data_IF_419032261696
#
_entry.id   IF_419032261696
#
_cell.length_a   1.000
_cell.length_b   1.000
_cell.length_c   1.000
_cell.angle_alpha   90.00
_cell.angle_beta   90.00
_cell.angle_gamma   90.00
#
_symmetry.space_group_name_H-M   'P 1'
#
loop_
_entity.id
_entity.type
_entity.pdbx_description
1 polymer ?
#
# COMPACT_ATOMS: atom_id res chain seq x y z
N UNK A 1 -7.55 24.08 -15.87
CA UNK A 1 -7.35 22.11 -15.96
C UNK A 1 -7.03 22.14 -14.44
N UNK A 2 -7.73 21.82 -13.24
CA UNK A 2 -7.50 21.38 -12.07
C UNK A 2 -7.05 20.02 -11.81
N UNK A 3 -5.79 19.83 -11.98
CA UNK A 3 -5.24 18.82 -11.64
C UNK A 3 -5.58 18.00 -10.09
N UNK A 4 -6.10 16.84 -10.04
CA UNK A 4 -6.43 15.81 -8.79
C UNK A 4 -5.28 15.51 -8.10
N UNK A 5 -4.52 16.30 -7.78
CA UNK A 5 -3.42 15.81 -6.81
C UNK A 5 -3.95 14.81 -5.24
N UNK A 6 -4.29 13.99 -5.08
CA UNK A 6 -5.07 13.40 -3.97
C UNK A 6 -4.16 12.10 -3.65
N UNK A 7 -3.14 11.93 -2.33
CA UNK A 7 -2.60 11.00 -1.77
C UNK A 7 -1.58 12.15 -1.42
N UNK A 8 -1.36 12.90 -0.44
CA UNK A 8 -0.42 13.31 -0.01
C UNK A 8 -0.39 13.84 1.77
N UNK A 9 -1.59 13.46 2.35
CA UNK A 9 -2.13 13.49 3.40
C UNK A 9 -2.24 12.99 4.32
N UNK A 10 -2.82 11.72 3.96
CA UNK A 10 -2.83 10.22 4.68
C UNK A 10 -1.71 9.50 4.97
N UNK A 11 -0.62 9.34 4.00
CA UNK A 11 0.63 8.87 4.33
C UNK A 11 1.52 9.28 5.90
N UNK A 12 1.46 10.97 5.87
CA UNK A 12 1.87 11.35 7.00
C UNK A 12 1.84 11.27 8.41
N UNK A 13 0.17 11.24 7.87
CA UNK A 13 -0.71 11.10 9.51
C UNK A 13 -0.86 9.29 10.17
N UNK A 14 -0.37 8.07 9.05
CA UNK A 14 -0.56 6.81 9.71
C UNK A 14 0.91 6.68 10.21
N UNK A 15 1.87 6.76 9.46
CA UNK A 15 2.98 6.55 9.59
C UNK A 15 3.76 7.15 10.88
N UNK A 16 3.26 8.55 11.04
CA UNK A 16 3.38 9.41 12.21
C UNK A 16 2.61 8.10 13.87
N UNK A 17 1.03 7.95 13.36
CA UNK A 17 0.37 7.39 14.41
C UNK A 17 0.60 5.86 14.66
N UNK A 18 0.88 5.41 13.98
CA UNK A 18 1.42 3.98 13.63
C UNK A 18 3.28 4.07 14.83
N UNK A 19 3.77 4.65 14.90
CA UNK A 19 4.79 4.60 16.07
C UNK A 19 4.85 5.16 16.85
N UNK A 20 3.97 5.72 17.24
CA UNK A 20 3.60 6.34 18.85
C UNK A 20 2.21 5.44 19.30
N UNK A 21 1.81 4.49 18.91
CA UNK A 21 1.10 3.74 19.80
C UNK A 21 1.24 2.57 20.31
N UNK A 22 2.16 2.28 21.15
CA UNK A 22 2.35 0.63 21.76
C UNK A 22 1.00 0.14 21.73
N UNK A 23 0.72 -0.94 20.50
CA UNK A 23 -0.13 -1.96 20.22
C UNK A 23 -0.07 -2.83 21.35
N UNK A 24 -0.87 -2.91 22.52
CA UNK A 24 -1.31 -4.05 23.36
C UNK A 24 -2.33 -4.84 22.69
N UNK A 25 -2.73 -6.31 22.15
CA UNK A 25 -3.46 -6.73 22.03
C UNK A 25 -3.92 -7.31 23.35
N UNK A 26 -5.08 -7.44 23.83
CA UNK A 26 -6.07 -7.81 24.57
C UNK A 26 -7.36 -8.78 24.27
N UNK A 27 -6.91 -9.71 23.82
CA UNK A 27 -8.58 -10.48 22.80
C UNK A 27 -8.84 -11.53 23.78
N UNK A 28 -9.98 -12.10 24.12
CA UNK A 28 -10.57 -13.13 24.90
C UNK A 28 -11.39 -13.45 23.71
N UNK A 29 -11.27 -14.53 22.93
CA UNK A 29 -12.48 -15.39 22.88
C UNK A 29 -13.15 -16.20 23.60
N UNK A 30 -14.82 -15.71 22.90
CA UNK A 30 -15.91 -16.79 23.34
C UNK A 30 -16.22 -17.00 21.97
N UNK A 31 -16.28 -18.71 21.46
CA UNK A 31 -16.93 -18.72 20.23
C UNK A 31 -17.69 -19.27 20.30
N UNK A 32 -19.12 -19.27 19.73
CA UNK A 32 -20.19 -19.85 19.48
C UNK A 32 -20.33 -20.30 18.12
N UNK A 33 -20.61 -21.45 17.39
CA UNK A 33 -21.08 -22.51 16.18
C UNK A 33 -21.76 -21.74 15.65
N UNK A 34 -22.07 -21.82 14.49
CA UNK A 34 -23.20 -21.74 13.90
C UNK A 34 -22.95 -22.50 12.45
N UNK A 35 -23.92 -23.33 12.15
CA UNK A 35 -23.89 -24.27 11.18
C UNK A 35 -25.05 -24.16 10.25
N UNK A 36 -24.43 -24.00 9.36
CA UNK A 36 -25.22 -23.73 7.54
C UNK A 36 -24.48 -24.71 6.68
N UNK A 37 -25.52 -25.44 6.20
CA UNK A 37 -24.95 -26.33 4.82
C UNK A 37 -25.29 -25.87 4.08
N UNK A 38 -24.12 -26.09 2.60
CA UNK A 38 -24.36 -25.48 1.44
C UNK A 38 -25.16 -25.92 0.44
N UNK A 39 -26.01 -25.39 -0.26
CA UNK A 39 -26.73 -25.46 -1.71
C UNK A 39 -26.24 -25.57 -2.77
N UNK A 40 -26.24 -26.85 -3.69
CA UNK A 40 -25.48 -27.61 -4.81
C UNK A 40 -26.30 -26.16 -6.04
N UNK A 41 -25.13 -25.90 -6.56
CA UNK A 41 -25.35 -25.30 -8.06
C UNK A 41 -24.73 -26.27 -8.95
N UNK A 42 -25.53 -26.54 -10.05
CA UNK A 42 -25.24 -27.28 -10.89
C UNK A 42 -24.47 -26.97 -12.42
N UNK A 43 -23.78 -26.61 -12.91
CA UNK A 43 -23.16 -26.22 -14.19
C UNK A 43 -22.55 -26.83 -14.89
N UNK A 44 -22.90 -27.22 -16.19
CA UNK A 44 -22.48 -28.29 -17.18
C UNK A 44 -21.13 -27.71 -17.66
N UNK A 45 -20.24 -28.36 -17.68
CA UNK A 45 -18.86 -28.30 -18.55
C UNK A 45 -18.58 -28.13 -19.99
N UNK A 46 -17.84 -27.32 -20.12
CA UNK A 46 -17.13 -27.49 -21.33
C UNK A 46 -15.54 -27.40 -21.32
N UNK A 47 -15.28 -28.86 -21.69
CA UNK A 47 -13.66 -29.13 -21.30
C UNK A 47 -12.74 -28.29 -21.73
N UNK A 48 -11.52 -28.10 -20.73
CA UNK A 48 -10.21 -28.12 -20.97
C UNK A 48 -9.60 -28.94 -19.79
N UNK A 49 -8.55 -29.65 -19.82
CA UNK A 49 -7.74 -30.83 -18.94
C UNK A 49 -7.42 -29.91 -18.43
N UNK A 50 -7.25 -29.96 -17.40
CA UNK A 50 -6.26 -29.75 -15.78
C UNK A 50 -5.25 -30.80 -15.55
N UNK A 51 -3.97 -29.80 -15.40
CA UNK A 51 -2.66 -30.75 -15.42
C UNK A 51 -3.19 -31.14 -13.54
N UNK A 52 -2.71 -32.09 -13.54
CA UNK A 52 -2.71 -32.76 -12.09
C UNK A 52 -1.59 -32.48 -10.95
N UNK A 53 -1.70 -31.65 -10.28
CA UNK A 53 -0.86 -31.45 -9.16
C UNK A 53 -1.72 -32.35 -7.68
N UNK A 54 -0.61 -33.06 -6.99
CA UNK A 54 -1.12 -33.75 -5.75
C UNK A 54 -1.85 -33.00 -4.54
N UNK A 55 -3.01 -33.42 -4.54
CA UNK A 55 -4.24 -33.02 -3.35
C UNK A 55 -2.83 -32.71 -1.73
N UNK A 56 -2.46 -31.70 -1.52
CA UNK A 56 -1.96 -31.53 0.19
C UNK A 56 -3.62 -30.45 0.95
N UNK A 57 -4.15 -30.93 1.36
CA UNK A 57 -4.94 -30.44 2.42
C UNK A 57 -4.81 -28.91 2.69
N UNK A 58 -5.18 -28.05 1.39
CA UNK A 58 -5.57 -26.47 1.81
C UNK A 58 -6.18 -26.25 3.42
N UNK A 59 -6.54 -26.45 4.58
CA UNK A 59 -6.99 -25.77 5.55
C UNK A 59 -6.86 -24.55 5.51
N UNK A 60 -8.23 -23.77 4.98
CA UNK A 60 -8.61 -22.51 4.60
C UNK A 60 -7.66 -21.98 6.04
N UNK A 61 -6.93 -20.72 5.32
CA UNK A 61 -6.34 -19.30 5.86
C UNK A 61 -7.14 -18.05 5.52
N UNK A 62 -8.66 -18.53 6.28
CA UNK A 62 -9.86 -17.98 6.78
C UNK A 62 -9.16 -16.19 7.65
N UNK A 63 -7.69 -16.40 7.69
CA UNK A 63 -7.50 -15.17 8.43
C UNK A 63 -7.32 -14.22 8.21
N UNK A 64 -6.27 -14.42 6.88
CA UNK A 64 -5.36 -13.53 6.05
C UNK A 64 -5.56 -12.42 5.07
N UNK A 65 -7.08 -12.84 5.20
CA UNK A 65 -8.19 -11.43 4.41
C UNK A 65 -9.51 -11.13 5.65
N UNK A 66 -9.07 -9.55 5.64
CA UNK A 66 -10.31 -9.31 6.24
C UNK A 66 -11.29 -8.15 5.57
N UNK A 67 -12.53 -8.81 5.01
CA UNK A 67 -13.73 -8.07 4.75
C UNK A 67 -14.80 -7.64 5.01
N UNK A 68 -14.99 -7.35 6.66
CA UNK A 68 -16.07 -7.28 7.71
C UNK A 68 -16.39 -6.12 7.57
N UNK A 69 -15.67 -5.01 7.37
CA UNK A 69 -15.76 -3.53 7.03
C UNK A 69 -16.97 -3.31 5.81
N UNK A 70 -16.11 -3.43 5.15
CA UNK A 70 -16.78 -3.92 3.38
C UNK A 70 -18.36 -4.46 3.78
N UNK A 71 -18.17 -5.28 4.37
CA UNK A 71 -19.38 -6.38 4.39
C UNK A 71 -20.30 -5.27 4.90
N UNK A 72 -20.04 -4.87 6.31
CA UNK A 72 -21.27 -3.83 6.99
C UNK A 72 -21.37 -3.01 6.33
N UNK A 73 -20.48 -2.00 5.58
CA UNK A 73 -20.81 -1.07 4.62
C UNK A 73 -22.27 -1.52 3.95
N UNK A 74 -22.27 -2.66 3.50
CA UNK A 74 -22.93 -3.21 1.66
C UNK A 74 -24.29 -3.38 3.05
N UNK A 75 -24.28 -3.60 4.21
CA UNK A 75 -25.53 -3.84 4.99
C UNK A 75 -26.50 -2.77 5.00
N UNK A 76 -25.33 -1.69 5.90
CA UNK A 76 -25.72 -0.14 5.82
C UNK A 76 -26.90 0.77 4.83
N UNK A 77 -25.93 -0.29 2.78
CA UNK A 77 -26.59 0.66 1.97
C UNK A 77 -27.64 0.13 1.67
N UNK A 78 -27.96 -1.30 2.07
CA UNK A 78 -29.41 -2.33 2.03
C UNK A 78 -30.29 -1.49 2.88
N UNK A 79 -30.09 -1.01 4.16
CA UNK A 79 -31.33 -0.03 4.48
C UNK A 79 -31.97 1.20 3.92
N UNK A 80 -30.76 1.91 3.18
CA UNK A 80 -30.60 2.80 3.00
C UNK A 80 -32.09 2.58 1.38
N UNK A 81 -31.65 1.98 0.92
CA UNK A 81 -32.19 1.47 -0.35
C UNK A 81 -33.71 1.28 -0.16
N UNK A 82 -33.98 0.50 1.13
CA UNK A 82 -35.58 0.36 1.67
C UNK A 82 -35.72 2.13 2.18
N UNK A 83 -35.45 2.68 2.58
CA UNK A 83 -35.64 4.38 3.20
C UNK A 83 -35.77 3.96 4.58
N UNK A 84 -35.39 2.44 5.10
CA UNK A 84 -34.87 2.54 6.47
C UNK A 84 -33.60 3.30 6.80
N UNK A 85 -33.68 3.68 8.25
CA UNK A 85 -32.37 4.51 8.90
C UNK A 85 -31.79 3.22 9.31
N UNK A 86 -30.05 2.84 8.90
CA UNK A 86 -29.68 1.49 10.02
C UNK A 86 -29.13 2.03 11.60
N UNK A 87 -29.24 0.83 12.03
CA UNK A 87 -29.22 1.04 13.71
C UNK A 87 -28.03 1.79 14.10
N UNK A 88 -28.09 2.22 15.32
CA UNK A 88 -26.48 2.21 15.87
C UNK A 88 -25.89 0.91 16.04
N UNK A 89 -26.11 -0.77 16.44
CA UNK A 89 -25.38 -1.56 16.22
C UNK A 89 -25.02 -1.83 14.35
N UNK A 90 -25.15 -1.55 13.07
CA UNK A 90 -25.19 -1.44 12.09
C UNK A 90 -23.80 -0.48 12.17
N UNK A 91 -24.40 0.65 12.20
CA UNK A 91 -22.85 1.59 12.10
C UNK A 91 -22.05 1.13 12.88
N UNK A 92 -22.33 0.71 14.46
CA UNK A 92 -21.02 0.42 15.23
C UNK A 92 -19.99 -0.71 14.38
N UNK A 93 -20.69 -1.77 13.75
CA UNK A 93 -20.21 -2.78 12.86
C UNK A 93 -19.19 -2.49 12.08
N UNK A 94 -19.14 -1.41 11.30
CA UNK A 94 -18.56 -0.45 10.49
C UNK A 94 -17.51 0.34 11.08
N UNK A 95 -17.72 1.37 12.17
CA UNK A 95 -16.75 2.31 12.82
C UNK A 95 -16.04 1.52 13.52
N UNK A 96 -16.36 0.03 14.67
CA UNK A 96 -15.25 -0.28 15.11
C UNK A 96 -14.47 -1.60 14.48
N UNK A 97 -14.71 -1.01 13.21
CA UNK A 97 -13.25 -2.49 12.60
C UNK A 97 -12.48 -1.95 12.82
N UNK A 98 -10.99 -2.69 12.78
CA UNK A 98 -10.23 -2.35 12.69
C UNK A 98 -9.35 -1.14 12.72
N UNK A 99 -9.52 -0.71 10.80
CA UNK A 99 -8.79 0.21 9.98
C UNK A 99 -10.16 1.27 10.22
N UNK A 100 -10.85 1.16 10.58
CA UNK A 100 -12.12 2.28 10.25
C UNK A 100 -11.67 2.95 11.91
N UNK A 101 -11.67 2.25 12.96
CA UNK A 101 -11.49 3.13 14.72
C UNK A 101 -9.93 3.25 14.17
N UNK A 102 -9.19 3.02 13.88
CA UNK A 102 -7.91 3.76 13.43
C UNK A 102 -7.84 4.85 13.16
N UNK A 103 -8.76 5.04 11.58
CA UNK A 103 -8.96 6.53 10.71
C UNK A 103 -9.36 7.32 11.54
N UNK A 104 -10.31 6.64 12.32
CA UNK A 104 -11.42 7.84 13.12
C UNK A 104 -10.49 8.77 14.39
N UNK A 105 -9.82 7.66 14.90
CA UNK A 105 -9.13 8.17 15.57
C UNK A 105 -7.92 8.84 15.45
N UNK A 106 -7.39 8.70 14.31
CA UNK A 106 -6.30 9.66 13.37
C UNK A 106 -7.15 10.93 12.92
N UNK A 107 -8.56 10.67 12.83
CA UNK A 107 -9.31 12.24 12.32
C UNK A 107 -9.25 12.16 10.82
N UNK A 108 -8.62 10.90 10.39
CA UNK A 108 -9.05 10.69 8.62
C UNK A 108 -10.40 10.14 8.23
N UNK A 109 -11.32 9.99 9.07
CA UNK A 109 -12.33 9.60 8.67
C UNK A 109 -13.34 10.24 9.48
N UNK A 110 -14.19 11.11 8.83
CA UNK A 110 -15.25 11.63 9.68
C UNK A 110 -16.88 11.34 9.40
N UNK A 111 -17.27 10.41 10.80
CA UNK A 111 -18.13 9.27 10.76
C UNK A 111 -19.45 10.37 10.42
N UNK A 112 -20.00 11.60 10.64
CA UNK A 112 -21.10 12.28 10.26
C UNK A 112 -21.13 12.94 8.91
N UNK A 113 -19.55 13.03 8.10
CA UNK A 113 -19.80 13.55 6.74
C UNK A 113 -20.08 11.98 5.89
N UNK A 114 -19.41 10.94 6.22
CA UNK A 114 -19.51 9.41 5.99
C UNK A 114 -21.08 9.00 6.04
N UNK A 115 -22.17 9.19 6.93
CA UNK A 115 -23.51 8.67 7.30
C UNK A 115 -24.19 9.68 6.47
N UNK A 116 -23.55 10.58 6.17
CA UNK A 116 -24.51 11.75 5.17
C UNK A 116 -24.51 11.48 3.83
N UNK A 117 -23.60 11.36 3.31
CA UNK A 117 -22.88 10.76 1.87
C UNK A 117 -23.54 9.91 1.75
N UNK A 118 -23.07 8.66 2.37
CA UNK A 118 -24.04 7.46 2.05
C UNK A 118 -25.20 7.50 2.44
N UNK A 119 -26.02 8.12 3.07
CA UNK A 119 -27.85 8.28 3.53
C UNK A 119 -28.21 9.02 1.36
N UNK A 120 -27.36 9.94 0.98
CA UNK A 120 -27.63 11.07 -0.08
C UNK A 120 -27.78 9.96 -1.34
N UNK A 121 -26.44 9.20 -1.19
CA UNK A 121 -26.10 7.82 -2.20
C UNK A 121 -27.21 7.31 -2.89
N UNK A 122 -27.38 6.49 -1.33
CA UNK A 122 -28.09 4.84 -1.33
C UNK A 122 -29.79 5.33 -0.90
N UNK A 123 -30.33 6.48 -0.42
CA UNK A 123 -31.49 6.56 -0.57
C UNK A 123 -32.22 7.46 -1.41
N UNK A 124 -31.58 8.72 -2.13
CA UNK A 124 -32.04 9.50 -2.82
C UNK A 124 -31.73 9.32 -4.36
N UNK A 125 -31.11 8.23 -4.26
CA UNK A 125 -30.25 8.15 -5.68
C UNK A 125 -29.44 8.71 -6.69
N UNK A 126 -28.60 9.65 -6.52
CA UNK A 126 -27.97 11.17 -7.08
C UNK A 126 -27.14 10.42 -8.59
N UNK A 127 -28.07 10.68 -9.52
CA UNK A 127 -27.56 10.72 -11.10
C UNK A 127 -26.18 11.46 -11.25
N UNK A 128 -26.14 12.22 -10.76
CA UNK A 128 -24.95 13.61 -11.36
C UNK A 128 -23.86 13.12 -10.59
N UNK A 129 -22.39 13.24 -11.19
CA UNK A 129 -21.16 12.85 -10.57
C UNK A 129 -21.09 14.36 -9.82
N UNK A 130 -20.63 14.21 -7.81
CA UNK A 130 -20.82 14.63 -7.15
C UNK A 130 -19.72 15.77 -7.68
N UNK A 131 -19.62 17.01 -6.73
CA UNK A 131 -18.44 17.72 -7.06
C UNK A 131 -17.40 17.32 -5.93
N UNK A 132 -18.78 16.89 -4.55
CA UNK A 132 -17.44 16.34 -2.99
C UNK A 132 -17.25 15.10 -3.57
N UNK A 133 -15.46 14.90 -3.30
CA UNK A 133 -15.11 13.24 -3.57
C UNK A 133 -15.66 12.48 -2.80
N UNK A 134 -16.34 12.62 -1.67
CA UNK A 134 -16.32 11.11 -0.95
C UNK A 134 -17.87 10.47 -1.59
N UNK A 135 -19.16 11.82 -1.32
CA UNK A 135 -20.01 11.69 -2.41
C UNK A 135 -19.84 10.61 -3.43
N UNK A 136 -19.07 11.45 -4.55
CA UNK A 136 -18.31 10.40 -5.69
C UNK A 136 -17.99 9.15 -5.59
N UNK A 137 -17.24 8.77 -4.26
CA UNK A 137 -16.66 7.75 -4.21
C UNK A 137 -18.10 6.60 -4.03
N UNK A 138 -18.56 7.56 -2.86
CA UNK A 138 -19.76 6.38 -2.79
C UNK A 138 -20.50 6.15 -3.89
N UNK A 139 -20.75 6.64 -5.14
CA UNK A 139 -21.92 6.87 -6.06
C UNK A 139 -21.17 5.73 -7.09
N UNK A 140 -19.62 5.63 -6.74
CA UNK A 140 -18.75 4.50 -7.73
C UNK A 140 -19.49 3.44 -6.93
N UNK A 141 -18.94 2.86 -5.98
CA UNK A 141 -19.42 1.87 -5.00
C UNK A 141 -21.35 1.50 -5.13
N UNK A 142 -22.18 1.92 -5.13
CA UNK A 142 -23.51 2.24 -5.60
C UNK A 142 -23.43 1.51 -7.04
N UNK A 143 -22.93 2.31 -8.04
CA UNK A 143 -22.89 1.64 -9.76
C UNK A 143 -22.34 0.47 -9.94
N UNK A 144 -21.24 -0.18 -8.95
CA UNK A 144 -20.62 -1.55 -9.36
C UNK A 144 -21.09 -2.57 -8.16
N UNK A 145 -21.58 -2.12 -7.18
CA UNK A 145 -22.32 -3.08 -6.29
C UNK A 145 -22.27 -4.48 -6.36
N UNK A 146 -22.81 -4.89 -7.46
CA UNK A 146 -23.35 -6.35 -7.80
C UNK A 146 -21.45 -6.93 -7.86
N UNK A 147 -20.75 -6.29 -8.59
CA UNK A 147 -19.60 -6.57 -8.76
C UNK A 147 -18.65 -6.78 -7.65
N UNK A 148 -18.77 -5.42 -6.61
CA UNK A 148 -18.20 -5.81 -5.59
C UNK A 148 -18.32 -6.50 -4.51
N UNK A 149 -19.44 -6.98 -4.61
CA UNK A 149 -19.91 -7.91 -3.51
C UNK A 149 -19.44 -9.76 -4.55
N UNK A 150 -18.99 -9.57 -5.62
CA UNK A 150 -18.81 -10.61 -6.38
C UNK A 150 -17.15 -10.73 -5.71
N UNK A 151 -16.87 -9.88 -5.72
CA UNK A 151 -15.41 -9.68 -5.37
C UNK A 151 -14.86 -9.90 -3.93
N UNK A 152 -15.55 -9.35 -3.15
CA UNK A 152 -15.36 -9.52 -1.68
C UNK A 152 -15.86 -11.83 -1.29
N UNK A 153 -17.15 -11.77 -2.27
CA UNK A 153 -16.75 -13.05 -2.30
C UNK A 153 -14.98 -14.27 -2.80
N UNK A 154 -14.98 -13.49 -3.97
CA UNK A 154 -13.25 -14.16 -4.52
C UNK A 154 -12.56 -13.22 -3.60
N UNK A 155 -12.24 -12.66 -2.78
CA UNK A 155 -10.96 -12.43 -1.91
C UNK A 155 -11.01 -12.91 -0.79
N UNK A 156 -11.89 -13.87 -0.29
CA UNK A 156 -12.68 -14.93 1.00
C UNK A 156 -11.75 -15.98 0.18
N UNK A 157 -11.26 -16.63 -1.25
CA UNK A 157 -10.69 -17.97 -1.54
C UNK A 157 -9.42 -17.62 -1.03
N UNK A 158 -8.36 -18.78 -1.34
CA UNK A 158 -6.99 -18.73 -0.72
C UNK A 158 -5.94 -18.09 -2.31
N UNK A 159 -6.97 -17.87 -2.82
CA UNK A 159 -5.76 -17.59 -4.19
C UNK A 159 -5.24 -16.14 -3.91
N UNK A 160 -5.55 -15.26 -3.24
CA UNK A 160 -4.57 -14.08 -3.27
C UNK A 160 -3.81 -14.22 -2.38
N UNK A 161 -3.60 -14.70 -1.38
CA UNK A 161 -2.62 -14.90 -0.71
C UNK A 161 -1.36 -15.60 -1.90
N UNK A 162 -1.48 -16.59 -2.52
CA UNK A 162 -0.60 -17.62 -3.08
C UNK A 162 -0.14 -15.98 -4.27
N UNK A 163 -0.72 -15.36 -5.38
CA UNK A 163 -0.35 -13.89 -6.31
C UNK A 163 0.40 -13.28 -5.04
N UNK A 164 0.06 -13.01 -3.93
CA UNK A 164 0.86 -12.16 -3.27
C UNK A 164 2.33 -12.31 -3.03
N UNK A 165 2.44 -13.83 -2.81
CA UNK A 165 3.41 -14.43 -2.66
C UNK A 165 4.39 -14.43 -3.79
N UNK A 166 3.53 -14.93 -4.44
CA UNK A 166 4.37 -15.00 -6.09
C UNK A 166 5.43 -13.56 -6.88
N UNK A 167 4.42 -12.41 -6.71
CA UNK A 167 4.18 -11.65 -6.96
C UNK A 167 5.72 -10.71 -6.20
N UNK A 168 6.03 -11.13 -4.46
CA UNK A 168 6.69 -10.40 -3.85
C UNK A 168 8.17 -11.43 -4.26
N UNK A 169 7.78 -12.87 -4.82
CA UNK A 169 9.17 -13.48 -4.55
C UNK A 169 10.54 -13.11 -5.00
N UNK A 170 10.50 -12.26 -6.13
CA UNK A 170 11.59 -11.79 -6.99
C UNK A 170 12.43 -10.36 -5.74
N UNK A 171 11.18 -10.03 -5.34
CA UNK A 171 11.77 -8.57 -5.03
C UNK A 171 11.84 -8.33 -3.03
N UNK A 172 11.73 -9.65 -2.75
CA UNK A 172 12.03 -10.22 -1.32
C UNK A 172 13.26 -11.53 -0.93
N UNK A 173 14.36 -10.88 0.22
CA UNK A 173 15.21 -12.47 0.00
C UNK A 173 13.95 -13.26 1.10
N UNK A 174 14.45 -14.22 1.07
CA UNK A 174 13.73 -15.86 1.01
C UNK A 174 13.43 -15.55 3.04
N UNK A 175 14.58 -14.82 3.90
CA UNK A 175 14.47 -14.47 5.10
C UNK A 175 13.36 -13.33 5.85
N UNK A 176 12.95 -12.78 4.44
CA UNK A 176 11.73 -12.00 4.47
C UNK A 176 10.43 -12.31 3.84
N UNK A 177 10.47 -13.50 2.93
CA UNK A 177 9.34 -13.83 2.71
C UNK A 177 8.40 -15.00 2.89
N UNK A 178 8.39 -15.19 4.14
CA UNK A 178 7.40 -16.47 5.18
C UNK A 178 6.19 -16.44 5.17
N UNK A 179 5.55 -17.23 5.07
CA UNK A 179 3.78 -16.99 5.22
C UNK A 179 3.38 -16.18 6.08
N UNK A 180 3.83 -16.93 7.29
CA UNK A 180 3.57 -16.20 8.92
C UNK A 180 3.99 -14.73 8.84
N UNK A 181 4.68 -14.17 8.01
CA UNK A 181 5.23 -12.66 7.96
C UNK A 181 4.43 -11.51 6.95
N UNK A 182 3.71 -12.24 6.61
CA UNK A 182 2.92 -11.91 4.88
C UNK A 182 1.91 -11.09 6.34
N UNK A 183 1.40 -9.69 6.26
CA UNK A 183 0.31 -8.38 7.10
C UNK A 183 -0.46 -9.22 6.27
N UNK A 184 -1.72 -8.70 7.71
CA UNK A 184 -3.56 -9.04 6.80
C UNK A 184 -3.18 -8.20 6.00
N UNK A 185 -4.57 -8.51 5.31
CA UNK A 185 -5.44 -7.62 4.17
C UNK A 185 -6.85 -7.27 4.64
N UNK A 186 -7.00 -6.20 4.82
CA UNK A 186 -7.62 -5.60 5.21
C UNK A 186 -8.72 -5.02 3.67
N UNK A 187 -10.07 -4.96 3.05
CA UNK A 187 -10.31 -4.08 2.11
C UNK A 187 -11.52 -3.79 2.69
N UNK A 188 -11.65 -2.47 2.81
CA UNK A 188 -12.38 -1.71 3.07
C UNK A 188 -12.95 -0.57 2.08
N UNK A 189 -14.19 0.49 2.40
CA UNK A 189 -14.38 1.46 1.99
C UNK A 189 -13.30 2.54 2.11
N UNK A 190 -11.87 2.55 1.58
CA UNK A 190 -11.38 3.67 2.08
C UNK A 190 -11.47 5.85 1.70
N UNK A 191 -12.76 6.01 1.13
CA UNK A 191 -13.09 7.25 1.17
C UNK A 191 -12.17 7.70 -0.15
N UNK A 192 -11.70 7.48 -1.29
CA UNK A 192 -10.95 7.02 -2.25
C UNK A 192 -10.13 5.92 -2.72
N UNK A 193 -9.79 5.74 -4.42
CA UNK A 193 -9.42 4.82 -4.54
C UNK A 193 -7.73 4.67 -4.07
N UNK A 194 -7.48 4.11 -3.16
CA UNK A 194 -6.51 4.45 -2.53
C UNK A 194 -5.80 2.69 -1.77
N UNK A 195 -4.16 2.83 -1.50
CA UNK A 195 -3.73 1.57 -0.53
C UNK A 195 -2.96 1.97 0.44
N UNK A 196 -2.95 1.10 1.55
CA UNK A 196 -1.50 1.78 2.21
C UNK A 196 -1.10 0.49 2.99
N UNK A 197 0.10 0.45 3.99
CA UNK A 197 0.53 -0.55 4.45
C UNK A 197 1.40 -0.14 5.95
N UNK A 198 1.11 -0.94 7.04
CA UNK A 198 1.60 -0.46 7.81
C UNK A 198 2.03 -1.64 8.54
N UNK A 199 2.72 -1.76 9.48
CA UNK A 199 3.23 -2.52 10.65
C UNK A 199 1.87 -3.65 10.88
N UNK A 200 2.50 -5.00 10.41
CA UNK A 200 1.43 -6.04 10.49
C UNK A 200 -0.17 -6.34 9.26
N UNK A 201 -0.31 -5.52 8.84
CA UNK A 201 -1.27 -4.53 8.24
C UNK A 201 -0.94 -4.17 6.73
N UNK A 202 -2.54 -4.53 5.60
CA UNK A 202 -2.24 -3.77 4.85
C UNK A 202 -3.72 -3.22 4.45
N UNK A 203 -4.21 -2.12 3.93
CA UNK A 203 -5.39 -1.68 3.74
C UNK A 203 -5.41 -1.41 2.38
N UNK A 204 -6.75 -2.05 1.92
CA UNK A 204 -6.85 -1.90 0.35
C UNK A 204 -7.93 -1.19 0.67
N UNK A 205 -8.59 -0.06 -0.36
CA UNK A 205 -9.99 0.22 -1.06
C UNK A 205 -10.19 -0.86 -1.80
N UNK A 206 -11.76 -1.39 -1.51
CA UNK A 206 -12.24 -2.65 -2.42
C UNK A 206 -12.42 -2.19 -3.83
N UNK A 207 -12.83 -0.86 -4.21
CA UNK A 207 -13.24 -0.41 -5.47
C UNK A 207 -12.11 -0.38 -6.22
N UNK A 208 -10.67 0.57 -5.72
CA UNK A 208 -9.31 0.02 -6.18
C UNK A 208 -9.30 -1.51 -6.45
N UNK A 209 -9.00 -2.35 -5.31
CA UNK A 209 -8.60 -3.76 -5.62
C UNK A 209 -9.06 -4.56 -6.44
N UNK A 210 -10.63 -4.08 -6.46
CA UNK A 210 -11.66 -4.80 -7.79
C UNK A 210 -11.56 -4.51 -9.29
N UNK A 211 -10.97 -3.22 -9.14
CA UNK A 211 -10.02 -2.54 -10.81
C UNK A 211 -8.89 -3.22 -10.81
N UNK A 212 -8.13 -3.10 -10.50
CA UNK A 212 -6.97 -3.25 -10.73
C UNK A 212 -6.52 -5.11 -10.76
N UNK A 213 -7.65 -6.14 -9.52
CA UNK A 213 -7.22 -7.54 -9.64
C UNK A 213 -8.23 -8.12 -10.72
N UNK A 214 -9.08 -7.22 -11.42
CA UNK A 214 -9.50 -7.80 -12.59
C UNK A 214 -8.48 -8.07 -14.04
N UNK A 215 -7.62 -7.34 -13.73
CA UNK A 215 -6.45 -7.17 -14.39
C UNK A 215 -5.15 -8.17 -14.13
N UNK A 216 -4.74 -7.76 -12.88
CA UNK A 216 -3.20 -8.33 -12.12
C UNK A 216 -3.84 -8.82 -10.59
N UNK A 217 -4.75 -9.86 -10.78
CA UNK A 217 -4.99 -10.46 -9.30
C UNK A 217 -4.31 -10.19 -8.11
N UNK A 218 -3.88 -9.48 -7.56
CA UNK A 218 -2.99 -9.40 -5.92
C UNK A 218 -1.84 -8.58 -6.14
N UNK A 219 -2.11 -8.01 -7.27
CA UNK A 219 -0.64 -6.91 -7.79
C UNK A 219 -0.16 -5.98 -7.08
N UNK A 220 -1.34 -5.51 -6.82
CA UNK A 220 -1.74 -4.19 -5.96
C UNK A 220 -1.23 -4.48 -4.23
N UNK A 221 -1.99 -5.67 -3.51
CA UNK A 221 -2.09 -5.72 -2.36
C UNK A 221 -0.44 -6.34 -1.89
N UNK A 222 0.19 -7.07 -2.90
CA UNK A 222 2.04 -7.25 -3.18
C UNK A 222 2.80 -6.10 -3.06
N UNK A 223 2.56 -4.90 -3.93
CA UNK A 223 3.00 -3.74 -3.77
C UNK A 223 3.06 -3.15 -2.47
N UNK A 224 2.04 -3.17 -1.54
CA UNK A 224 1.70 -2.38 -0.03
C UNK A 224 2.03 -3.74 0.60
N UNK A 225 2.01 -4.90 0.71
CA UNK A 225 2.96 -6.56 1.57
C UNK A 225 4.10 -5.94 1.58
N UNK A 226 4.86 -5.71 -0.02
CA UNK A 226 6.11 -5.10 0.40
C UNK A 226 6.76 -4.08 1.25
N UNK A 227 5.65 -2.75 1.19
CA UNK A 227 6.10 -2.03 2.49
C UNK A 227 6.21 -2.34 3.58
N UNK A 228 4.88 -2.86 3.68
CA UNK A 228 4.63 -3.91 5.07
C UNK A 228 6.02 -4.35 5.95
N UNK A 229 6.49 -5.65 4.97
CA UNK A 229 7.45 -6.34 5.33
C UNK A 229 8.86 -5.66 5.31
N UNK A 230 9.55 -4.40 4.52
CA UNK A 230 10.08 -3.99 4.46
C UNK A 230 10.79 -3.24 5.19
N UNK A 231 9.84 -2.20 5.82
CA UNK A 231 9.21 -1.48 6.96
C UNK A 231 9.25 -1.76 8.09
N UNK A 232 9.48 -3.07 8.38
CA UNK A 232 9.20 -3.73 9.69
C UNK A 232 10.65 -4.30 9.42
N UNK A 233 11.66 -4.88 8.91
CA UNK A 233 12.40 -5.68 8.42
C UNK A 233 13.50 -3.76 8.43
N UNK A 234 13.15 -3.35 8.20
CA UNK A 234 14.31 -1.73 8.45
C UNK A 234 14.28 -1.26 9.79
N UNK A 235 12.82 -1.35 10.32
CA UNK A 235 12.55 -1.25 12.43
C UNK A 235 14.16 -2.14 12.80
N UNK A 236 13.79 -3.35 12.31
CA UNK A 236 14.64 -4.23 12.91
C UNK A 236 16.02 -3.80 13.07
N UNK A 237 16.52 -3.54 11.57
CA UNK A 237 18.06 -3.22 11.34
C UNK A 237 18.75 -1.85 12.41
N UNK A 238 17.42 -1.24 12.78
CA UNK A 238 17.62 0.34 14.00
C UNK A 238 18.01 -0.02 15.27
N UNK A 239 19.34 0.80 15.38
CA UNK A 239 19.53 0.42 17.04
C UNK A 239 19.06 0.82 18.09
N UNK A 240 18.51 0.99 19.11
CA UNK A 240 17.48 0.50 20.55
C UNK A 240 18.21 2.32 20.77
N UNK A 241 16.76 3.03 21.14
CA UNK A 241 16.81 4.21 21.32
C UNK A 241 16.62 5.04 20.48
N UNK A 242 16.49 4.54 18.88
CA UNK A 242 16.02 5.72 17.71
C UNK A 242 15.35 6.92 18.11
N UNK A 243 15.69 7.59 18.02
CA UNK A 243 14.32 9.07 18.44
C UNK A 243 13.73 9.38 16.87
N UNK A 244 12.83 9.65 16.95
CA UNK A 244 12.07 10.35 15.95
C UNK A 244 12.03 11.97 15.43
N UNK A 245 12.97 12.20 17.40
CA UNK A 245 12.78 13.72 17.21
C UNK A 245 14.53 14.45 16.56
N UNK A 246 14.99 13.24 16.26
CA UNK A 246 16.39 13.47 15.41
C UNK A 246 16.26 14.01 14.16
N UNK A 247 16.84 14.89 13.36
CA UNK A 247 16.51 14.82 12.48
C UNK A 247 17.07 14.21 11.16
N UNK A 248 18.59 13.61 11.75
CA UNK A 248 18.84 12.53 10.57
C UNK A 248 18.48 11.19 11.03
N UNK A 249 17.87 10.69 11.77
CA UNK A 249 16.75 9.43 11.74
C UNK A 249 15.30 9.85 11.04
N UNK A 250 14.64 11.03 10.79
CA UNK A 250 13.49 12.09 9.88
C UNK A 250 14.43 11.69 8.53
N UNK A 251 15.31 11.99 7.83
CA UNK A 251 15.83 11.86 6.81
C UNK A 251 16.02 10.23 6.93
N UNK A 252 16.48 9.65 7.20
CA UNK A 252 16.63 8.19 7.13
C UNK A 252 15.40 7.45 6.29
N UNK A 253 14.15 7.94 7.53
CA UNK A 253 13.30 7.32 7.12
C UNK A 253 12.56 7.78 5.60
N UNK A 254 12.86 9.08 5.83
CA UNK A 254 12.43 9.76 4.17
C UNK A 254 12.85 8.95 3.06
N UNK A 255 14.59 8.78 3.16
CA UNK A 255 15.06 8.33 2.12
C UNK A 255 14.87 6.69 2.34
N UNK A 256 14.58 5.77 3.88
CA UNK A 256 13.11 4.39 3.75
C UNK A 256 12.12 4.30 2.56
N UNK A 257 11.56 5.22 2.63
CA UNK A 257 10.59 5.33 1.66
C UNK A 257 10.87 5.56 0.24
N UNK A 258 11.50 6.51 -0.17
CA UNK A 258 11.83 6.43 -1.09
C UNK A 258 12.65 5.24 -1.64
N UNK A 259 13.49 4.45 -1.05
CA UNK A 259 13.95 2.86 -1.67
C UNK A 259 12.82 2.16 -1.59
N UNK A 260 11.68 1.76 -0.64
CA UNK A 260 10.75 1.56 -0.39
C UNK A 260 9.81 1.06 -1.62
N UNK A 261 9.68 2.55 -2.26
CA UNK A 261 8.80 3.08 -3.33
C UNK A 261 9.51 2.81 -4.48
N UNK A 262 10.99 2.53 -5.00
CA UNK A 262 11.60 2.50 -5.87
C UNK A 262 11.18 1.05 -6.16
N UNK A 263 11.41 0.19 -4.78
CA UNK A 263 11.78 -1.30 -5.23
C UNK A 263 10.03 -1.99 -5.44
N UNK A 264 8.68 -1.19 -4.62
CA UNK A 264 7.48 -1.46 -5.00
C UNK A 264 7.00 -1.31 -5.94
N UNK A 265 7.85 -0.14 -6.49
CA UNK A 265 6.93 0.00 -8.29
C UNK A 265 7.26 -0.93 -9.36
N UNK A 266 8.76 -1.53 -8.54
CA UNK A 266 9.06 -3.15 -9.99
C UNK A 266 8.32 -4.12 -9.63
N UNK A 267 7.16 -4.07 -8.73
CA UNK A 267 6.03 -5.11 -8.44
C UNK A 267 5.26 -5.01 -9.56
N UNK A 268 4.51 -3.89 -9.09
CA UNK A 268 3.07 -3.76 -10.45
C UNK A 268 3.36 -2.68 -11.61
N UNK A 269 4.18 -1.66 -11.61
CA UNK A 269 3.86 -0.53 -12.85
C UNK A 269 4.46 -0.91 -14.33
N UNK A 270 5.11 -1.75 -14.16
CA UNK A 270 5.58 -2.54 -15.23
C UNK A 270 4.56 -3.17 -15.82
N UNK A 271 3.38 -3.70 -15.10
CA UNK A 271 1.96 -4.11 -15.78
C UNK A 271 0.98 -2.96 -15.71
N UNK A 272 0.91 -2.27 -14.62
CA UNK A 272 -0.19 -1.68 -14.83
C UNK A 272 -0.33 -0.07 -15.43
N UNK A 273 1.10 0.41 -16.25
CA UNK A 273 1.32 1.08 -17.34
C UNK A 273 1.54 0.65 -18.66
N UNK A 274 0.64 -0.98 -18.99
CA UNK A 274 0.70 -1.56 -19.83
C UNK A 274 -0.88 -1.44 -20.46
N UNK A 275 -1.22 -1.01 -21.61
CA UNK A 275 -2.48 -1.26 -22.44
C UNK A 275 -2.85 -2.25 -21.55
N UNK A 276 -4.37 -1.86 -21.87
CA UNK A 276 -5.27 -2.89 -21.15
C UNK A 276 -5.69 -2.60 -19.76
N UNK A 277 -4.50 -2.36 -18.90
CA UNK A 277 -4.61 -1.99 -17.79
C UNK A 277 -6.09 -0.51 -16.90
N UNK A 278 -6.97 -0.93 -16.62
CA UNK A 278 -7.60 0.11 -15.96
C UNK A 278 -7.35 1.11 -15.03
N UNK A 279 -6.56 1.02 -14.80
CA UNK A 279 -6.02 2.91 -13.85
C UNK A 279 -5.06 3.43 -15.13
N UNK A 280 -4.63 2.43 -16.24
CA UNK A 280 -3.89 2.93 -17.34
C UNK A 280 -3.71 4.62 -17.84
N UNK A 281 -4.77 5.53 -17.29
CA UNK A 281 -4.68 7.17 -17.69
C UNK A 281 -4.17 7.64 -16.54
N UNK A 282 -4.35 6.71 -15.23
CA UNK A 282 -4.37 7.67 -13.97
C UNK A 282 -3.02 7.42 -13.98
N UNK A 283 -2.05 6.45 -14.46
CA UNK A 283 -0.56 5.89 -14.17
C UNK A 283 -0.01 6.87 -14.81
N UNK A 284 -0.17 6.80 -16.34
CA UNK A 284 0.15 7.94 -16.98
C UNK A 284 0.13 9.42 -16.44
N UNK A 285 -0.73 9.89 -15.96
CA UNK A 285 -0.99 11.20 -14.96
C UNK A 285 0.11 11.15 -13.93
N UNK A 286 -0.42 9.90 -13.74
CA UNK A 286 1.45 10.13 -12.21
C UNK A 286 2.71 9.86 -12.30
N UNK A 287 2.90 9.34 -14.07
CA UNK A 287 4.05 9.42 -14.53
C UNK A 287 4.68 10.11 -15.31
N UNK A 288 3.97 11.09 -15.94
CA UNK A 288 4.25 12.95 -16.58
C UNK A 288 5.50 13.00 -16.46
N UNK A 289 6.40 13.15 -16.73
CA UNK A 289 7.35 13.17 -16.98
C UNK A 289 8.49 13.48 -16.03
N UNK A 290 8.48 11.61 -15.53
CA UNK A 290 9.09 10.97 -14.20
C UNK A 290 10.17 11.20 -14.45
N UNK A 291 10.84 10.97 -15.79
CA UNK A 291 12.25 11.47 -15.94
C UNK A 291 12.97 12.69 -15.39
N UNK A 292 12.79 13.52 -15.89
CA UNK A 292 12.87 14.91 -16.15
C UNK A 292 12.86 15.25 -14.19
N UNK A 293 11.59 14.95 -13.47
CA UNK A 293 11.46 15.39 -12.32
C UNK A 293 12.63 14.71 -11.69
N UNK A 294 12.87 13.17 -11.88
CA UNK A 294 13.54 12.36 -10.51
C UNK A 294 15.10 12.67 -11.41
N UNK A 295 15.94 13.91 -12.12
CA UNK A 295 16.76 13.92 -12.22
C UNK A 295 16.93 15.23 -11.33
N UNK A 296 15.90 16.45 -10.85
CA UNK A 296 15.72 17.26 -10.25
C UNK A 296 15.47 16.83 -9.22
N UNK A 297 14.92 15.91 -8.31
CA UNK A 297 14.71 15.69 -7.40
C UNK A 297 16.16 14.80 -6.85
N UNK A 298 16.79 14.42 -7.39
CA UNK A 298 18.60 13.54 -6.83
C UNK A 298 19.30 14.86 -6.55
N UNK A 299 19.36 15.77 -7.77
CA UNK A 299 20.23 16.38 -8.09
C UNK A 299 20.25 17.49 -6.18
N UNK A 300 18.67 17.44 -6.07
CA UNK A 300 18.23 18.25 -4.74
C UNK A 300 18.45 17.37 -3.35
N UNK A 301 18.43 16.17 -3.50
CA UNK A 301 18.37 15.04 -2.53
C UNK A 301 20.13 15.21 -2.39
N UNK A 302 20.76 15.06 -3.49
CA UNK A 302 22.34 15.15 -3.34
C UNK A 302 22.96 16.30 -2.52
N UNK A 303 22.36 17.57 -2.55
CA UNK A 303 22.32 18.96 -1.97
C UNK A 303 22.26 18.80 -0.62
N UNK A 304 21.14 18.15 -0.07
CA UNK A 304 20.94 17.93 1.19
C UNK A 304 20.95 17.00 1.88
N UNK A 305 22.10 15.86 1.14
CA UNK A 305 23.26 14.93 2.16
C UNK A 305 24.33 15.72 2.39
N UNK A 306 24.50 16.72 1.02
CA UNK A 306 25.92 17.22 1.57
C UNK A 306 25.89 18.35 2.38
N UNK A 307 24.77 18.76 2.80
CA UNK A 307 24.78 20.04 3.93
C UNK A 307 24.61 19.24 5.19
N UNK A 308 24.20 17.62 5.41
CA UNK A 308 24.54 16.96 6.49
C UNK A 308 22.55 16.96 7.35
N UNK A 309 21.96 17.64 6.30
CA UNK A 309 20.34 17.30 6.51
C UNK A 309 20.07 18.23 8.05
N UNK A 310 20.40 19.36 8.20
CA UNK A 310 20.33 20.59 9.28
C UNK A 310 18.94 21.20 9.61
N UNK A 311 18.20 20.65 10.39
CA UNK A 311 16.55 21.28 10.51
C UNK A 311 15.52 20.62 9.73
N UNK A 312 15.79 19.38 9.31
CA UNK A 312 14.53 18.75 8.52
C UNK A 312 13.35 18.41 9.06
N UNK A 313 12.21 19.28 8.51
CA UNK A 313 10.67 18.39 9.12
C UNK A 313 10.62 17.34 7.93
N UNK A 314 9.79 16.38 8.46
CA UNK A 314 9.27 15.59 7.63
C UNK A 314 8.27 16.10 6.25
N UNK A 315 7.60 16.39 6.55
CA UNK A 315 6.85 17.26 5.44
C UNK A 315 7.31 17.77 4.37
N UNK A 316 8.58 18.73 4.80
CA UNK A 316 9.22 19.70 4.16
C UNK A 316 9.91 18.63 3.47
N UNK A 317 10.29 17.42 3.42
CA UNK A 317 10.79 16.51 2.98
C UNK A 317 10.48 16.12 1.97
N UNK A 318 9.07 15.62 1.75
CA UNK A 318 7.88 14.87 0.89
C UNK A 318 7.63 15.95 0.14
N UNK A 319 7.52 17.01 0.52
CA UNK A 319 7.12 18.54 -0.33
C UNK A 319 8.40 19.00 -1.27
N UNK A 320 9.41 18.79 -0.82
CA UNK A 320 10.81 19.38 -1.30
C UNK A 320 11.36 18.38 -2.23
N UNK A 321 11.99 17.49 -1.98
CA UNK A 321 12.93 16.22 -2.14
C UNK A 321 11.86 15.56 -2.99
N UNK A 322 11.23 15.11 -3.28
CA UNK A 322 10.27 14.24 -3.84
C UNK A 322 8.93 14.36 -4.16
N UNK A 323 7.90 13.46 -4.90
CA UNK A 323 6.60 13.31 -5.86
C UNK A 323 5.98 12.57 -5.29
N UNK A 324 4.99 12.42 -5.20
CA UNK A 324 3.90 11.16 -4.52
C UNK A 324 4.60 10.11 -4.08
N UNK A 325 4.61 10.52 -2.93
CA UNK A 325 5.39 9.70 -1.50
C UNK A 325 6.65 9.17 -1.90
N UNK A 326 7.44 9.83 -2.75
CA UNK A 326 8.66 9.33 -3.38
C UNK A 326 8.55 8.02 -4.53
N UNK A 327 7.69 8.02 -5.27
CA UNK A 327 7.60 6.97 -5.91
C UNK A 327 8.41 7.56 -7.50
N UNK A 328 8.39 8.78 -7.56
CA UNK A 328 9.48 9.15 -9.35
C UNK A 328 10.31 9.69 -8.78
N UNK A 329 11.75 9.88 -7.89
CA UNK A 329 12.80 9.58 -7.51
C UNK A 329 13.51 8.06 -7.60
N UNK A 330 12.26 6.91 -6.15
CA UNK A 330 12.30 5.90 -6.31
C UNK A 330 12.63 4.69 -7.14
N UNK A 331 11.20 4.84 -8.20
CA UNK A 331 11.19 4.57 -9.14
C UNK A 331 12.36 4.53 -10.48
N UNK A 332 12.65 5.61 -10.49
CA UNK A 332 13.71 6.07 -11.80
C UNK A 332 15.39 5.29 -11.41
N UNK A 333 15.62 5.01 -9.77
CA UNK A 333 16.33 4.97 -9.36
C UNK A 333 16.37 3.13 -9.21
N UNK A 334 15.09 2.60 -8.94
CA UNK A 334 14.99 1.02 -8.74
C UNK A 334 15.08 0.46 -10.48
N UNK A 335 14.43 1.35 -11.08
CA UNK A 335 14.52 1.10 -12.55
C UNK A 335 16.31 1.01 -13.11
N UNK A 336 17.02 2.84 -12.66
CA UNK A 336 18.22 2.14 -13.00
C UNK A 336 18.98 1.33 -12.18
N UNK A 337 18.65 0.77 -11.11
CA UNK A 337 19.56 -1.01 -10.73
C UNK A 337 19.18 -1.99 -11.27
N UNK A 338 17.82 -2.39 -11.73
CA UNK A 338 17.65 -3.41 -12.12
C UNK A 338 17.99 -3.51 -14.13
N UNK A 339 18.37 -2.16 -14.66
CA UNK A 339 18.55 -1.82 -15.83
C UNK A 339 20.83 -2.72 -15.87
N UNK A 340 20.58 -1.79 -14.90
CA UNK A 340 22.60 -2.39 -14.57
C UNK A 340 22.65 -3.80 -14.17
N UNK A 341 21.28 -4.28 -13.87
CA UNK A 341 21.49 -6.07 -13.39
C UNK A 341 22.25 -6.04 -12.14
N UNK A 342 22.14 -5.08 -11.40
CA UNK A 342 22.30 -4.81 -9.45
C UNK A 342 21.30 -5.44 -8.77
N UNK A 343 20.34 -5.53 -9.25
CA UNK A 343 19.54 -5.69 -8.43
C UNK A 343 19.36 -7.29 -7.26
N UNK A 344 19.91 -8.12 -7.90
CA UNK A 344 19.98 -9.08 -7.27
C UNK A 344 20.62 -8.75 -5.58
N UNK A 345 21.81 -8.25 -6.02
CA UNK A 345 22.53 -7.27 -4.83
C UNK A 345 21.50 -6.14 -3.89
N UNK A 346 20.67 -5.78 -4.63
CA UNK A 346 19.41 -4.80 -3.48
C UNK A 346 18.76 -5.97 -2.72
N UNK A 347 17.93 -7.11 -3.21
CA UNK A 347 17.38 -7.90 -2.69
C UNK A 347 17.91 -8.24 -1.81
N UNK A 348 18.90 -8.63 -1.28
CA UNK A 348 19.54 -9.56 -0.10
C UNK A 348 19.48 -8.60 0.96
N UNK A 349 19.37 -6.91 0.69
CA UNK A 349 19.33 -6.49 2.31
C UNK A 349 18.21 -5.44 1.43
N UNK A 350 17.52 -5.93 1.09
CA UNK A 350 16.15 -4.48 0.85
C UNK A 350 16.02 -3.64 1.63
N UNK A 351 15.76 -3.91 2.83
CA UNK A 351 15.71 -3.00 4.39
C UNK A 351 16.53 -2.28 4.39
N UNK A 352 17.75 -2.34 3.65
CA UNK A 352 18.85 -1.13 4.01
C UNK A 352 18.62 0.02 2.47
N UNK A 353 18.44 1.35 3.19
CA UNK A 353 17.97 2.25 2.35
C UNK A 353 19.70 3.22 1.43
N UNK A 354 20.46 2.57 2.70
CA UNK A 354 21.87 3.45 2.24
C UNK A 354 22.31 2.61 1.05
N UNK A 355 22.33 0.98 1.12
CA UNK A 355 22.42 0.22 0.01
C UNK A 355 22.05 0.41 -1.35
N UNK A 356 20.76 0.94 -1.54
CA UNK A 356 19.62 1.29 -2.62
C UNK A 356 21.38 2.48 -3.27
N UNK A 357 20.73 3.85 -2.52
CA UNK A 357 21.40 4.84 -2.94
C UNK A 357 22.96 4.84 -3.74
N UNK A 358 23.66 3.42 -2.64
CA UNK A 358 25.56 3.41 -2.75
C UNK A 358 25.15 2.50 -4.35
N UNK A 359 24.45 1.60 -4.88
CA UNK A 359 23.81 0.76 -5.62
C UNK A 359 23.54 1.61 -7.26
N UNK A 360 22.59 2.70 -6.79
CA UNK A 360 21.92 3.79 -8.05
C UNK A 360 23.54 4.29 -8.58
N UNK A 361 24.16 4.61 -7.11
CA UNK A 361 25.80 5.34 -7.80
C UNK A 361 26.36 4.31 -8.46
N UNK A 362 26.68 3.24 -8.59
CA UNK A 362 27.14 2.17 -9.43
C UNK A 362 26.24 1.85 -10.43
N UNK A 363 25.04 1.71 -10.32
CA UNK A 363 24.36 1.86 -11.69
C UNK A 363 24.69 3.11 -13.08
N UNK A 364 24.39 4.58 -12.36
CA UNK A 364 25.26 5.28 -13.43
C UNK A 364 26.53 4.72 -13.68
N UNK A 365 27.59 4.57 -12.95
CA UNK A 365 28.59 4.56 -13.52
C UNK A 365 29.02 3.72 -14.25
N UNK A 366 28.37 2.12 -14.20
CA UNK A 366 28.25 1.08 -14.75
C UNK A 366 27.24 1.15 -16.12
N UNK A 367 26.46 1.86 -16.28
CA UNK A 367 25.43 2.32 -17.45
C UNK A 367 25.71 3.72 -18.26
N UNK A 368 27.24 4.30 -18.08
CA UNK A 368 27.28 5.56 -18.57
C UNK A 368 25.85 6.51 -18.82
N UNK A 369 24.74 6.49 -17.77
CA UNK A 369 23.75 7.02 -18.01
C UNK A 369 23.60 8.74 -17.55
N UNK A 370 22.88 9.65 -18.11
CA UNK A 370 22.95 11.02 -17.98
C UNK A 370 21.82 11.36 -16.86
N UNK A 371 21.44 10.46 -15.80
CA UNK A 371 21.49 10.83 -14.54
C UNK A 371 22.12 11.49 -14.01
N UNK A 372 21.76 12.54 -12.48
CA UNK A 372 22.67 12.96 -11.89
C UNK A 372 23.01 11.99 -10.70
N UNK A 373 24.53 12.08 -10.37
CA UNK A 373 25.55 11.43 -9.47
C UNK A 373 25.15 11.85 -8.19
N UNK A 374 25.07 10.73 -7.24
CA UNK A 374 25.29 11.34 -5.64
C UNK A 374 26.91 12.09 -5.95
N UNK A 375 27.29 13.18 -4.93
CA UNK A 375 28.28 12.91 -4.63
C UNK A 375 29.38 12.17 -3.57
N UNK A 376 30.70 12.45 -3.44
CA UNK A 376 31.62 11.14 -2.92
C UNK A 376 30.98 11.72 -1.22
N UNK A 377 30.68 13.06 -1.47
CA UNK A 377 30.48 13.77 0.33
C UNK A 377 29.31 13.05 0.40
N UNK A 378 28.16 12.68 -0.14
CA UNK A 378 26.86 12.30 0.04
C UNK A 378 26.88 11.04 0.45
N UNK A 379 27.79 10.33 -0.39
CA UNK A 379 27.69 8.91 0.00
C UNK A 379 28.34 8.44 1.11
N UNK A 380 29.55 9.37 1.77
CA UNK A 380 30.20 9.22 2.59
C UNK A 380 29.40 9.79 3.90
N UNK A 381 28.44 10.49 3.85
CA UNK A 381 26.95 11.22 4.95
C UNK A 381 26.29 10.06 4.88
N UNK A 382 25.83 8.96 4.38
CA UNK A 382 24.75 7.76 4.00
C UNK A 382 25.65 6.78 4.78
N UNK A 383 26.84 6.73 4.47
CA UNK A 383 27.71 5.59 5.48
C UNK A 383 27.45 5.94 6.70
N UNK A 384 28.22 7.32 7.51
CA UNK A 384 27.89 7.66 8.32
C UNK A 384 26.48 7.24 9.44
N UNK A 385 25.48 7.42 8.88
CA UNK A 385 23.74 7.21 9.25
C UNK A 385 24.19 5.86 9.48
N UNK A 386 24.43 4.84 8.35
CA UNK A 386 24.42 3.37 8.53
C UNK A 386 25.37 3.30 9.68
N UNK A 387 26.48 3.75 10.07
CA UNK A 387 27.43 3.39 10.96
C UNK A 387 26.66 3.74 12.58
N UNK A 388 25.95 5.53 12.61
CA UNK A 388 24.91 5.86 13.47
C UNK A 388 23.96 4.82 14.02
N UNK A 389 23.12 4.81 13.10
CA UNK A 389 22.15 3.80 13.76
C UNK A 389 21.94 2.64 13.21
N UNK A 390 22.69 1.71 12.48
CA UNK A 390 21.97 0.55 12.11
C UNK A 390 22.96 -0.55 13.24
N UNK A 391 22.51 -1.76 13.47
CA UNK A 391 22.83 -2.35 14.63
C UNK A 391 24.46 -2.93 13.53
N UNK A 392 24.90 -3.37 14.62
CA UNK A 392 26.27 -4.42 13.91
C UNK A 392 25.62 -5.91 14.14
N UNK A 393 26.15 -6.17 13.38
CA UNK A 393 24.88 -7.79 13.10
C UNK A 393 26.54 -8.36 12.79
#
# INVERSE_FOLDING_TARGET
MKSKCISLHIFTFILLVCITIPYTPSYSQTQNKSTSQPVKYNTKEKNTKPISTNGKNLAAVTDFVDVSAVKAYFVIADRFKVHQKPSAKEWASLFNSPVHAMMITAGALDTTKFKHAMQIVYENGTTNTPTDPELAHHLKYQKLEKQLLAHISFLESSFIQQNIFNYLQPFLPPRLLTKDKLPKQYYIFYGNEDATAGPGMVINDLLLSYKIDGYKLGILSAHETFHAVVSEAFANLLKDGFSNQDPNAILLYFLSNISQEGVADLIDKPSLTQSGSPVLQEMKALTENETTLSKQYITKLDSLLQAKGTNIDYNLLFQKFSKNGGHIPGRVIGQTIKQAGLLPVLIRSVEDPILFFELYNQAIKKNKSELPLLSETSIAYLKQLKERYFKQI
#
